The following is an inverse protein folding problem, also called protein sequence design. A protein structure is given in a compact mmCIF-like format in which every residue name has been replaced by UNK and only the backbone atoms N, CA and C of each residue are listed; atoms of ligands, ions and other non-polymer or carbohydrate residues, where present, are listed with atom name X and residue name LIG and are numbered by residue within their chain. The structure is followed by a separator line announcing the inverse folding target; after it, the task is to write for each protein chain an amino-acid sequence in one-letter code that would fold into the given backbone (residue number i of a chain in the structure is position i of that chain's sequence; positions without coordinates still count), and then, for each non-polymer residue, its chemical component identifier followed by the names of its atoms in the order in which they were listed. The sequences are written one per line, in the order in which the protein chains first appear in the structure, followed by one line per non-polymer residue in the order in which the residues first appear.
data_IF_436397258808
#
_entry.id   IF_436397258808
#
_cell.length_a   1.000
_cell.length_b   1.000
_cell.length_c   1.000
_cell.angle_alpha   90.00
_cell.angle_beta   90.00
_cell.angle_gamma   90.00
#
_symmetry.space_group_name_H-M   'P 1'
#
loop_
_entity.id
_entity.type
_entity.pdbx_description
1 polymer ?
#
# COMPACT_ATOMS: atom_id res chain seq x y z
N UNK A 1 15.91 16.73 4.43
CA UNK A 1 17.03 15.50 4.77
C UNK A 1 16.29 14.65 3.93
N UNK A 2 17.02 14.06 3.32
CA UNK A 2 16.32 12.76 2.48
C UNK A 2 16.25 11.80 3.28
N UNK A 3 15.16 11.38 3.96
CA UNK A 3 14.60 10.53 4.62
C UNK A 3 14.37 9.28 3.56
N UNK A 4 15.73 8.09 4.49
CA UNK A 4 15.39 6.50 3.62
C UNK A 4 16.04 5.50 4.55
N UNK A 5 15.49 4.75 4.02
CA UNK A 5 16.24 3.33 4.94
C UNK A 5 16.86 2.20 3.85
N UNK A 6 17.70 1.55 4.45
CA UNK A 6 18.52 0.93 3.72
C UNK A 6 17.92 -0.92 3.94
N UNK A 7 16.81 -1.46 3.40
CA UNK A 7 17.11 -2.79 3.68
C UNK A 7 17.99 -3.86 3.49
N UNK A 8 19.14 -4.31 4.98
CA UNK A 8 20.80 -4.91 4.79
C UNK A 8 20.10 -6.14 4.21
N UNK A 9 19.47 -6.87 4.32
CA UNK A 9 18.82 -7.88 3.15
C UNK A 9 18.84 -8.33 2.13
N UNK A 10 18.99 -7.61 1.06
CA UNK A 10 18.81 -7.01 -0.29
C UNK A 10 19.91 -5.80 -0.64
N UNK A 11 19.93 -4.76 -0.02
CA UNK A 11 20.68 -3.50 -0.41
C UNK A 11 19.35 -2.63 -1.02
N UNK A 12 18.48 -2.72 -0.73
CA UNK A 12 17.44 -2.11 -1.65
C UNK A 12 17.14 -0.73 -0.99
N UNK A 13 17.45 0.52 -1.20
CA UNK A 13 17.11 2.09 -0.68
C UNK A 13 15.45 1.75 -0.92
N UNK A 14 14.68 2.43 0.38
CA UNK A 14 13.82 2.90 0.08
C UNK A 14 13.46 4.14 1.09
N UNK A 15 12.97 5.28 -0.19
CA UNK A 15 12.67 6.22 0.83
C UNK A 15 10.87 5.99 1.97
N UNK A 16 11.81 6.90 2.97
CA UNK A 16 10.69 7.22 3.80
C UNK A 16 10.02 8.30 4.34
N UNK A 17 8.68 8.18 4.40
CA UNK A 17 8.05 9.61 5.12
C UNK A 17 7.10 9.31 6.50
N UNK A 18 7.60 10.98 7.10
CA UNK A 18 6.99 11.00 8.66
C UNK A 18 5.44 11.37 8.54
N UNK A 19 3.94 10.69 8.50
CA UNK A 19 2.97 10.86 8.85
C UNK A 19 2.51 10.76 10.20
N UNK A 20 1.92 12.27 11.05
CA UNK A 20 1.59 12.36 12.18
C UNK A 20 2.71 11.60 12.72
N UNK A 21 2.53 10.59 13.82
CA UNK A 21 3.41 10.54 14.62
C UNK A 21 4.19 9.11 14.02
N UNK A 22 3.60 8.00 12.78
CA UNK A 22 3.92 7.06 12.29
C UNK A 22 5.21 7.73 11.23
N UNK A 23 6.35 6.92 10.63
CA UNK A 23 6.84 6.77 9.68
C UNK A 23 6.74 5.76 9.00
N UNK A 24 6.39 5.89 7.35
CA UNK A 24 6.13 4.75 6.43
C UNK A 24 7.19 4.66 5.43
N UNK A 25 7.52 3.59 4.92
CA UNK A 25 8.33 3.41 3.53
C UNK A 25 6.58 4.25 2.86
N UNK A 26 7.52 5.17 2.13
CA UNK A 26 6.84 5.69 0.72
C UNK A 26 6.87 5.09 -0.70
N UNK A 27 7.18 3.78 -0.59
CA UNK A 27 7.43 2.76 -1.49
C UNK A 27 6.93 1.59 -1.40
N UNK A 28 5.98 0.48 -1.81
CA UNK A 28 5.89 -0.81 -1.88
C UNK A 28 6.98 -1.74 -1.52
N UNK A 29 7.17 -2.33 -0.53
CA UNK A 29 8.23 -4.10 -0.48
C UNK A 29 8.60 -4.26 -1.45
N UNK A 30 9.67 -4.78 -1.66
CA UNK A 30 10.27 -5.56 -3.00
C UNK A 30 10.82 -6.18 -2.67
N UNK A 31 10.96 -6.47 -1.36
CA UNK A 31 11.96 -7.98 -0.78
C UNK A 31 11.18 -9.21 -1.34
N UNK A 32 12.43 -10.30 -2.25
CA UNK A 32 12.15 -11.28 -2.78
C UNK A 32 11.91 -12.48 -1.23
N UNK A 33 10.86 -12.72 -1.01
CA UNK A 33 10.51 -14.04 0.23
C UNK A 33 9.46 -15.47 -0.49
N UNK A 34 9.62 -16.61 -0.42
CA UNK A 34 8.59 -17.46 -0.35
C UNK A 34 7.20 -16.85 -0.40
N UNK A 35 5.96 -17.03 -1.19
CA UNK A 35 5.29 -16.28 -0.94
C UNK A 35 4.60 -15.33 -2.20
N UNK A 36 5.66 -14.37 -2.27
CA UNK A 36 5.74 -13.52 -2.90
C UNK A 36 5.75 -13.61 -4.35
N UNK A 37 5.02 -12.31 -5.05
CA UNK A 37 5.31 -11.89 -6.62
C UNK A 37 5.27 -10.88 -6.74
N UNK A 38 5.27 -10.84 -8.27
CA UNK A 38 5.34 -9.45 -8.86
C UNK A 38 4.05 -9.32 -10.10
N UNK A 39 3.59 -8.49 -9.95
CA UNK A 39 2.16 -8.39 -10.84
C UNK A 39 2.61 -9.31 -12.67
N UNK A 40 1.68 -9.72 -12.55
CA UNK A 40 1.80 -10.64 -14.46
C UNK A 40 3.21 -11.17 -14.75
N UNK A 41 4.09 -11.35 -13.37
CA UNK A 41 5.40 -11.58 -13.27
C UNK A 41 6.19 -10.64 -14.25
N UNK A 42 5.71 -9.31 -14.85
CA UNK A 42 6.50 -8.57 -15.35
C UNK A 42 7.59 -7.86 -14.54
N UNK A 43 8.86 -8.01 -15.24
CA UNK A 43 9.90 -7.10 -14.42
C UNK A 43 9.30 -5.97 -13.99
N UNK A 44 9.22 -5.62 -15.41
CA UNK A 44 8.77 -4.00 -15.35
C UNK A 44 7.52 -3.29 -14.40
N UNK A 45 6.77 -4.25 -14.49
CA UNK A 45 6.03 -3.91 -12.64
C UNK A 45 6.78 -4.30 -11.73
N UNK A 46 7.58 -5.40 -11.49
CA UNK A 46 8.21 -5.21 -10.36
C UNK A 46 8.90 -4.07 -9.62
N UNK A 47 9.82 -3.66 -10.54
CA UNK A 47 10.61 -2.39 -10.25
C UNK A 47 9.61 -1.09 -10.14
N UNK A 48 8.11 -0.94 -10.87
CA UNK A 48 7.54 0.60 -10.58
C UNK A 48 6.92 0.25 -9.39
N UNK A 49 5.97 -0.87 -9.28
CA UNK A 49 4.94 -1.25 -8.20
C UNK A 49 5.85 -2.22 -6.49
N UNK A 50 6.32 -2.87 -7.04
CA UNK A 50 7.38 -3.61 -5.90
C UNK A 50 6.56 -4.88 -6.11
N UNK A 51 6.56 -5.62 -5.16
CA UNK A 51 5.87 -6.78 -5.13
C UNK A 51 4.89 -7.30 -4.26
N UNK A 52 4.05 -8.53 -4.30
CA UNK A 52 2.59 -8.42 -4.37
C UNK A 52 2.45 -9.98 -2.88
N UNK A 53 1.80 -9.87 -2.24
CA UNK A 53 2.39 -11.04 -0.73
C UNK A 53 1.25 -11.66 -0.63
N UNK A 54 1.33 -13.00 -0.36
CA UNK A 54 0.20 -13.88 0.02
C UNK A 54 0.31 -13.49 1.31
N UNK A 55 -0.39 -13.30 2.09
CA UNK A 55 -0.82 -13.10 4.01
C UNK A 55 0.31 -13.32 4.46
N UNK A 56 0.73 -14.66 4.49
CA UNK A 56 1.61 -15.53 5.64
C UNK A 56 2.78 -14.97 5.36
N UNK A 57 3.40 -14.77 3.71
CA UNK A 57 4.56 -14.03 3.34
C UNK A 57 4.50 -12.21 3.85
N UNK A 58 3.34 -11.73 3.63
CA UNK A 58 3.01 -10.21 4.31
C UNK A 58 3.68 -9.76 5.52
N UNK A 59 3.37 -10.83 6.99
CA UNK A 59 3.49 -10.98 8.08
C UNK A 59 4.92 -11.35 8.37
N UNK A 60 5.93 -11.79 7.77
CA UNK A 60 7.39 -11.80 7.67
C UNK A 60 8.20 -11.01 6.73
N UNK A 61 7.23 -9.76 5.67
CA UNK A 61 8.31 -9.78 4.76
C UNK A 61 9.02 -8.46 5.16
N UNK A 62 8.48 -7.34 6.20
CA UNK A 62 9.25 -6.32 6.67
C UNK A 62 10.41 -6.16 7.19
N UNK A 63 11.35 -5.44 7.02
CA UNK A 63 12.58 -5.73 7.70
C UNK A 63 12.40 -5.38 9.25
N UNK A 64 13.94 -5.70 9.99
CA UNK A 64 14.04 -5.27 11.21
C UNK A 64 14.03 -3.84 11.51
N UNK A 65 13.05 -3.64 12.35
CA UNK A 65 12.82 -2.44 12.89
C UNK A 65 11.35 -2.12 12.13
N UNK A 66 11.09 -2.54 11.33
CA UNK A 66 9.36 -2.47 10.86
C UNK A 66 8.37 -3.54 10.68
N UNK A 67 7.47 -3.03 10.67
CA UNK A 67 6.50 -4.46 10.67
C UNK A 67 5.51 -4.18 9.66
N UNK A 68 4.56 -5.22 9.11
CA UNK A 68 3.24 -4.60 8.85
C UNK A 68 1.68 -4.35 9.56
N UNK A 69 1.54 -3.22 8.91
CA UNK A 69 0.91 -2.14 9.57
C UNK A 69 -0.41 -3.01 9.99
N UNK A 70 -0.99 -3.04 11.58
CA UNK A 70 -2.02 -3.71 11.67
C UNK A 70 -3.33 -2.16 11.35
N UNK A 71 -4.48 -2.75 11.12
CA UNK A 71 -5.85 -2.09 11.18
C UNK A 71 -5.61 -0.66 11.70
N UNK A 72 -5.37 -1.05 12.99
CA UNK A 72 -5.27 0.49 13.84
C UNK A 72 -4.03 1.40 13.31
N UNK A 73 -2.87 0.98 12.77
CA UNK A 73 -2.10 2.13 12.06
C UNK A 73 -2.60 2.30 10.92
N UNK A 74 -3.31 1.54 10.29
CA UNK A 74 -3.97 2.26 8.85
C UNK A 74 -4.98 3.11 8.93
N UNK A 75 -5.78 2.89 10.17
CA UNK A 75 -7.04 3.74 10.53
C UNK A 75 -6.17 5.18 11.14
N UNK A 76 -4.87 4.91 11.92
CA UNK A 76 -4.63 6.55 12.28
C UNK A 76 -3.83 7.19 11.32
N UNK A 77 -3.58 6.07 10.44
CA UNK A 77 -3.02 6.92 9.02
C UNK A 77 -3.90 8.19 8.64
N UNK A 78 -5.04 6.93 8.23
CA UNK A 78 -6.04 7.93 7.02
C UNK A 78 -6.79 9.09 8.48
N UNK A 79 -7.07 8.73 9.48
CA UNK A 79 -7.63 9.79 9.95
C UNK A 79 -6.94 11.03 10.20
N UNK A 80 -5.76 10.89 10.36
CA UNK A 80 -4.36 12.32 10.55
C UNK A 80 -4.52 12.81 9.03
N UNK A 81 -4.73 11.72 8.02
CA UNK A 81 -4.36 12.17 6.66
C UNK A 81 -6.15 13.40 6.60
N UNK A 82 -7.06 12.41 6.88
CA UNK A 82 -8.21 13.60 6.62
C UNK A 82 -8.66 14.88 6.89
N UNK A 83 -8.21 14.57 8.25
CA UNK A 83 -7.86 16.02 9.29
C UNK A 83 -9.59 16.46 9.49
N UNK A 84 -9.55 17.53 10.35
CA UNK A 84 -10.45 17.61 11.54
C UNK A 84 -12.06 18.37 10.61
N UNK A 85 -11.73 18.48 9.50
CA UNK A 85 -12.65 19.69 8.52
C UNK A 85 -13.57 18.58 7.31
N UNK A 86 -12.90 18.00 6.90
CA UNK A 86 -13.25 17.17 5.18
C UNK A 86 -13.79 15.69 5.83
N UNK A 87 -14.01 14.90 6.64
CA UNK A 87 -14.14 13.10 6.77
C UNK A 87 -13.22 12.36 5.74
N UNK A 88 -13.28 11.03 5.85
CA UNK A 88 -12.87 10.41 5.38
C UNK A 88 -12.37 10.25 3.61
N UNK A 89 -13.48 10.94 2.91
CA UNK A 89 -13.57 11.44 1.54
C UNK A 89 -12.37 12.18 0.56
N UNK A 90 -11.45 12.23 1.36
CA UNK A 90 -10.30 12.76 0.17
C UNK A 90 -9.11 12.07 0.67
N UNK A 91 -8.90 11.57 2.10
CA UNK A 91 -7.54 10.77 2.42
C UNK A 91 -7.11 9.90 1.39
N UNK A 92 -7.53 9.31 0.27
CA UNK A 92 -6.74 8.43 -0.78
C UNK A 92 -6.83 9.48 -1.78
N UNK A 93 -6.92 10.47 -2.09
CA UNK A 93 -6.76 11.53 -2.98
C UNK A 93 -5.43 11.84 -2.67
N UNK A 94 -5.06 12.43 -1.36
CA UNK A 94 -3.71 13.20 -0.36
C UNK A 94 -3.09 12.27 -0.11
N UNK A 95 -3.36 11.14 -0.53
CA UNK A 95 -2.24 9.72 -0.42
C UNK A 95 -1.74 9.15 -2.11
N UNK A 96 -2.69 9.30 -2.54
CA UNK A 96 -2.32 8.93 -4.10
C UNK A 96 -1.03 9.63 -4.49
N UNK A 97 -0.13 9.38 -5.48
CA UNK A 97 1.05 9.66 -6.34
C UNK A 97 0.17 10.32 -7.03
N UNK A 98 0.62 11.44 -7.35
CA UNK A 98 0.11 12.49 -8.74
C UNK A 98 -0.25 12.07 -10.21
N UNK A 99 0.90 10.96 -10.62
CA UNK A 99 1.11 10.23 -11.56
C UNK A 99 0.19 8.48 -11.75
N UNK A 100 0.75 7.89 -13.08
CA UNK A 100 0.03 6.21 -13.19
C UNK A 100 -1.09 5.70 -12.69
N UNK A 101 -2.57 7.00 -12.01
CA UNK A 101 -3.36 6.33 -12.01
C UNK A 101 -4.14 6.48 -13.27
N UNK A 102 -4.91 5.80 -13.50
CA UNK A 102 -6.06 5.91 -14.68
C UNK A 102 -6.83 7.30 -14.75
N UNK A 103 -7.50 7.71 -15.87
CA UNK A 103 -7.82 9.25 -15.46
C UNK A 103 -9.69 8.41 -16.07
N UNK A 104 -10.41 8.71 -15.12
CA UNK A 104 -12.04 8.64 -14.81
C UNK A 104 -12.71 9.57 -16.12
N UNK A 105 -12.92 8.87 -17.18
CA UNK A 105 -13.50 9.47 -18.16
C UNK A 105 -15.06 10.14 -18.10
N UNK A 106 -15.25 9.49 -17.00
CA UNK A 106 -16.37 10.01 -16.47
C UNK A 106 -17.31 10.84 -15.61
N UNK A 107 -16.09 11.24 -14.90
CA UNK A 107 -17.01 12.04 -13.60
C UNK A 107 -16.48 13.61 -13.69
N UNK A 108 -16.85 14.29 -12.61
CA UNK A 108 -16.49 15.65 -12.47
C UNK A 108 -15.42 15.93 -11.76
N UNK A 109 -13.72 16.21 -12.47
CA UNK A 109 -12.59 15.99 -12.13
C UNK A 109 -12.26 14.85 -11.80
N UNK A 110 -10.98 14.42 -12.58
CA UNK A 110 -10.00 13.54 -12.10
C UNK A 110 -9.33 13.42 -10.82
N UNK A 111 -9.94 12.91 -10.31
CA UNK A 111 -9.38 12.60 -8.71
C UNK A 111 -8.14 12.37 -8.76
N UNK A 112 -7.20 12.81 -9.64
CA UNK A 112 -5.66 12.69 -9.36
C UNK A 112 -5.24 12.46 -8.26
N UNK A 113 -4.23 12.24 -7.59
CA UNK A 113 -3.65 12.62 -6.89
C UNK A 113 -3.18 13.35 -6.32
N UNK A 114 -3.09 14.12 -5.24
CA UNK A 114 -2.07 15.00 -4.97
C UNK A 114 -1.10 14.98 -4.44
N UNK A 115 -1.27 13.50 -3.42
CA UNK A 115 0.41 13.46 -2.94
C UNK A 115 0.72 14.44 -1.67
N UNK A 116 -0.39 15.04 -0.86
CA UNK A 116 0.27 15.72 -0.42
C UNK A 116 1.07 15.41 1.39
N UNK A 117 1.47 13.68 1.24
CA UNK A 117 2.08 13.30 2.49
C UNK A 117 3.18 13.00 1.71
N UNK A 118 3.83 12.74 0.57
CA UNK A 118 4.69 12.04 -0.07
C UNK A 118 4.40 10.47 0.18
N UNK A 119 3.79 10.05 0.78
CA UNK A 119 3.04 8.71 0.85
C UNK A 119 3.48 8.09 -0.15
N UNK A 120 3.27 8.71 -1.75
CA UNK A 120 3.76 7.93 -3.17
C UNK A 120 2.43 6.76 -2.97
N UNK A 121 1.05 6.66 -3.27
CA UNK A 121 0.73 5.57 -3.37
C UNK A 121 0.23 5.19 -4.65
N UNK A 122 0.83 4.00 -5.16
CA UNK A 122 0.88 3.40 -6.82
C UNK A 122 0.08 2.64 -6.78
N UNK A 123 -1.30 2.46 -8.11
CA UNK A 123 -2.19 2.15 -8.26
C UNK A 123 -1.05 0.15 -9.35
N UNK A 124 -0.90 -0.54 -8.19
CA UNK A 124 0.00 -1.46 -8.46
C UNK A 124 -1.25 -2.79 -8.44
N UNK A 125 -2.66 -2.91 -8.41
CA UNK A 125 -2.99 -3.77 -8.36
C UNK A 125 -2.92 -4.82 -7.20
N UNK A 126 -4.01 -5.94 -7.71
CA UNK A 126 -3.69 -6.91 -6.59
C UNK A 126 -3.57 -8.57 -7.80
N UNK A 127 -3.31 -9.79 -6.88
CA UNK A 127 -3.41 -10.77 -7.72
C UNK A 127 -4.33 -11.80 -7.00
N UNK A 128 -5.05 -12.23 -7.67
CA UNK A 128 -5.35 -14.18 -6.94
C UNK A 128 -4.62 -14.86 -6.60
N UNK A 129 -4.89 -16.18 -6.34
CA UNK A 129 -4.15 -17.64 -6.53
C UNK A 129 -4.32 -18.00 -7.72
N UNK A 130 -2.92 -18.30 -8.54
CA UNK A 130 -3.12 -18.60 -10.04
C UNK A 130 -2.91 -17.83 -11.01
N UNK A 131 -2.45 -16.62 -10.39
CA UNK A 131 -1.64 -15.50 -10.75
C UNK A 131 -2.62 -14.70 -11.60
N UNK A 132 -3.64 -14.71 -11.17
CA UNK A 132 -4.77 -14.03 -12.07
C UNK A 132 -5.25 -12.47 -11.14
N UNK A 133 -4.14 -11.71 -11.87
CA UNK A 133 -3.92 -10.26 -11.68
C UNK A 133 -5.34 -9.45 -12.02
N UNK A 134 -5.09 -8.09 -11.60
CA UNK A 134 -6.27 -7.77 -12.05
C UNK A 134 -6.21 -5.72 -11.29
N UNK A 135 -6.02 -4.90 -11.85
CA UNK A 135 -6.27 -3.37 -11.29
C UNK A 135 -5.30 -2.57 -11.69
N UNK A 136 -3.94 -3.46 -12.35
CA UNK A 136 -2.94 -2.19 -12.46
C UNK A 136 -3.39 -0.88 -13.48
N UNK A 137 -2.84 0.32 -12.06
CA UNK A 137 -3.97 1.96 -12.90
C UNK A 137 -5.22 1.74 -12.26
N UNK A 138 -5.76 1.30 -11.73
CA UNK A 138 -7.16 1.29 -11.05
C UNK A 138 -7.16 1.53 -9.52
N UNK A 139 -6.34 0.41 -9.10
CA UNK A 139 -6.39 0.42 -7.64
C UNK A 139 -4.98 -0.02 -6.86
N UNK A 140 -5.02 0.00 -5.72
CA UNK A 140 -3.99 -0.34 -5.39
C UNK A 140 -4.08 -1.36 -3.79
N UNK A 141 -3.83 -2.78 -3.18
CA UNK A 141 -4.85 -3.03 -2.16
C UNK A 141 -3.04 -3.38 -1.10
N UNK A 142 -3.22 -3.07 -0.08
CA UNK A 142 -2.15 -3.48 0.93
C UNK A 142 -2.88 -4.36 2.13
N UNK A 143 -1.86 -5.10 2.47
CA UNK A 143 -2.25 -5.88 3.78
C UNK A 143 -2.29 -5.23 5.29
N UNK A 144 -3.20 -5.39 6.23
CA UNK A 144 -2.31 -4.97 7.31
C UNK A 144 -2.37 -6.45 8.03
N UNK A 145 -1.74 -6.41 9.23
CA UNK A 145 -1.44 -7.23 9.71
C UNK A 145 -2.45 -7.83 10.71
N UNK A 146 -3.90 -7.31 11.36
CA UNK A 146 -4.85 -8.00 11.33
C UNK A 146 -5.63 -8.61 10.78
N UNK A 147 -5.98 -9.86 11.43
CA UNK A 147 -6.76 -11.35 11.07
C UNK A 147 -8.25 -10.75 10.82
N UNK A 148 -8.96 -10.94 10.43
CA UNK A 148 -10.20 -10.89 10.48
C UNK A 148 -11.14 -12.31 10.98
N UNK A 149 -10.73 -13.33 10.31
CA UNK A 149 -10.74 -14.84 11.09
C UNK A 149 -10.19 -15.95 10.60
N UNK A 150 -9.85 -17.21 10.53
CA UNK A 150 -8.80 -18.13 10.38
C UNK A 150 -8.67 -18.02 8.63
N UNK A 151 -9.42 -17.75 8.37
CA UNK A 151 -8.94 -17.34 6.32
C UNK A 151 -8.97 -16.11 5.75
N UNK A 152 -9.27 -15.37 6.24
CA UNK A 152 -9.44 -13.83 6.09
C UNK A 152 -8.76 -12.70 6.96
N UNK A 153 -8.26 -11.65 6.49
CA UNK A 153 -7.50 -10.56 7.13
C UNK A 153 -8.22 -9.25 6.65
N UNK A 154 -8.35 -8.28 7.17
CA UNK A 154 -7.59 -7.19 6.58
C UNK A 154 -6.98 -6.47 5.62
N UNK A 155 -7.70 -5.63 4.71
CA UNK A 155 -6.80 -5.16 3.66
C UNK A 155 -7.19 -3.31 3.59
N UNK A 156 -6.45 -2.53 2.95
CA UNK A 156 -6.85 -1.44 2.75
C UNK A 156 -6.67 -1.32 1.28
N UNK A 157 -7.34 -0.61 0.76
CA UNK A 157 -7.70 -0.09 -0.78
C UNK A 157 -7.74 1.26 -1.51
N UNK A 158 -6.78 1.71 -2.16
CA UNK A 158 -7.16 2.90 -2.64
C UNK A 158 -7.91 2.80 -4.08
N UNK A 159 -8.91 3.16 -4.92
CA UNK A 159 -9.09 3.23 -6.23
C UNK A 159 -8.77 4.41 -6.76
N UNK A 160 -8.52 4.70 -8.44
CA UNK A 160 -8.43 5.88 -9.27
C UNK A 160 -9.67 6.89 -8.99
N UNK A 161 -10.81 5.65 -9.11
CA UNK A 161 -11.98 7.08 -9.48
C UNK A 161 -12.82 7.32 -8.22
N UNK A 162 -12.04 6.97 -6.50
CA UNK A 162 -12.64 7.47 -5.60
C UNK A 162 -11.58 8.49 -4.64
N UNK A 163 -12.35 9.41 -3.98
CA UNK A 163 -11.34 10.18 -3.23
C UNK A 163 -10.79 9.48 -1.78
N UNK A 164 -11.64 7.96 -1.59
CA UNK A 164 -10.81 7.83 -0.12
C UNK A 164 -10.37 6.63 -0.53
N UNK A 165 -9.93 6.30 1.43
CA UNK A 165 -9.35 4.66 1.44
C UNK A 165 -9.97 3.55 1.66
N UNK A 166 -10.42 2.76 1.41
CA UNK A 166 -11.46 1.67 1.81
C UNK A 166 -10.92 0.49 2.89
N UNK A 167 -11.29 0.06 4.00
CA UNK A 167 -10.89 -0.94 4.68
C UNK A 167 -11.65 -1.88 4.28
N UNK A 168 -11.14 -3.41 3.79
CA UNK A 168 -11.89 -4.38 3.60
C UNK A 168 -11.04 -5.96 4.21
N UNK A 169 -11.84 -6.76 3.73
CA UNK A 169 -11.81 -7.88 4.16
C UNK A 169 -11.59 -9.02 3.58
N UNK A 170 -10.31 -9.32 3.05
CA UNK A 170 -9.97 -10.26 1.51
C UNK A 170 -9.32 -11.75 2.50
N UNK A 171 -9.43 -12.99 1.25
CA UNK A 171 -8.77 -13.84 1.76
C UNK A 171 -7.41 -14.26 1.74
N UNK A 172 -6.95 -14.28 2.82
CA UNK A 172 -5.08 -14.49 2.86
C UNK A 172 -4.47 -15.42 1.55
N UNK A 173 -4.95 -16.07 0.85
CA UNK A 173 -4.75 -16.00 -0.65
C UNK A 173 -4.34 -15.42 -1.29
N UNK A 174 -4.84 -14.40 -1.15
CA UNK A 174 -4.90 -13.09 -2.00
C UNK A 174 -3.41 -12.35 -1.76
N UNK A 175 -2.94 -11.92 -2.93
CA UNK A 175 -1.25 -11.36 -2.95
C UNK A 175 -1.69 -9.79 -3.69
N UNK A 176 -1.63 -9.22 -2.21
CA UNK A 176 -1.39 -7.85 -2.29
C UNK A 176 -0.24 -6.94 -1.82
N UNK A 177 -0.29 -5.52 -1.60
CA UNK A 177 1.31 -5.06 -1.80
C UNK A 177 1.32 -4.78 -0.26
N UNK A 178 2.79 -4.67 0.28
CA UNK A 178 2.86 -4.57 1.79
C UNK A 178 3.96 -3.11 1.55
N UNK A 179 3.27 -1.95 2.64
CA UNK A 179 3.83 -1.02 3.03
C UNK A 179 4.11 -0.68 4.37
N UNK A 180 5.53 -0.99 4.82
CA UNK A 180 6.05 -1.05 6.48
C UNK A 180 5.67 0.30 6.45
N UNK A 181 5.48 0.18 8.35
CA UNK A 181 5.37 1.28 9.43
C UNK A 181 6.65 0.84 10.13
N UNK A 182 7.42 1.91 10.71
CA UNK A 182 8.52 1.54 11.60
C UNK A 182 7.79 1.48 13.24
N UNK A 183 8.65 0.27 13.53
CA UNK A 183 8.60 0.34 15.39
C UNK A 183 8.50 1.76 15.71
N UNK A 184 7.30 1.49 16.98
CA UNK A 184 8.20 2.54 17.76
C UNK A 184 8.92 2.23 18.80
N UNK A 185 9.50 3.28 18.95
CA UNK A 185 11.14 2.96 19.92
C UNK A 185 10.58 3.19 21.38
#
# INVERSE_FOLDING_TARGET
MNNTFTDLRDGRIYKTVKIGEQIWLAENLAYLTEGSKYYNDDLANYEKYGRLYDFAAAKKACPEGWHLPSDAEWQKLVDFVSGDDEGDEYAGEKLKAKKEWNKNKNKLGDKLGTDDYDFAALPGGSCKPGNDCEGIGQHSAWWSSTEYNENEAYNWLIFYDYGDVYRHINEKAMFCSVRCVKDEI
#
